data_IF_426699663569
#
_entry.id   IF_426699663569
#
_cell.length_a   1.000
_cell.length_b   1.000
_cell.length_c   1.000
_cell.angle_alpha   90.00
_cell.angle_beta   90.00
_cell.angle_gamma   90.00
#
_symmetry.space_group_name_H-M   'P 1'
#
loop_
_entity.id
_entity.type
_entity.pdbx_description
1 polymer ?
#
# COMPACT_ATOMS: atom_id res chain seq x y z
N UNK A 1 0.73 -9.11 6.33
CA UNK A 1 -0.60 -9.11 5.56
C UNK A 1 -1.33 -7.94 5.97
N UNK A 2 -2.07 -7.30 4.63
CA UNK A 2 -2.68 -5.66 4.83
C UNK A 2 -3.86 -5.98 5.31
N UNK A 3 -4.73 -5.03 5.03
CA UNK A 3 -5.72 -4.45 5.30
C UNK A 3 -6.85 -5.41 4.75
N UNK A 4 -6.97 -5.53 3.09
CA UNK A 4 -7.72 -6.13 2.07
C UNK A 4 -7.09 -7.60 2.11
N UNK A 5 -6.27 -8.03 2.93
CA UNK A 5 -6.13 -9.62 2.90
C UNK A 5 -6.70 -10.58 4.15
N UNK A 6 -6.92 -11.78 3.26
CA UNK A 6 -7.34 -13.09 4.32
C UNK A 6 -6.35 -13.22 5.32
N UNK A 7 -5.81 -13.15 6.54
CA UNK A 7 -4.94 -14.34 6.80
C UNK A 7 -4.93 -15.41 7.01
N UNK A 8 -6.28 -16.13 7.02
CA UNK A 8 -6.84 -17.42 6.98
C UNK A 8 -6.11 -17.87 5.65
N UNK A 9 -6.31 -17.77 4.78
CA UNK A 9 -5.79 -17.77 3.13
C UNK A 9 -4.53 -17.56 2.99
N UNK A 10 -3.92 -16.57 3.77
CA UNK A 10 -2.15 -16.17 3.38
C UNK A 10 -1.17 -17.45 4.05
N UNK A 11 -2.10 -17.40 5.47
CA UNK A 11 -1.11 -18.68 6.16
C UNK A 11 -1.67 -20.26 5.62
N UNK A 12 -2.70 -20.76 5.01
CA UNK A 12 -2.91 -21.73 5.13
C UNK A 12 -1.46 -22.73 4.21
N UNK A 13 -1.23 -22.01 3.27
CA UNK A 13 0.23 -22.24 2.54
C UNK A 13 1.77 -22.37 3.52
N UNK A 14 1.24 -22.52 4.49
CA UNK A 14 2.71 -21.79 5.44
C UNK A 14 3.52 -22.85 5.17
N UNK A 15 3.14 -23.98 5.74
CA UNK A 15 4.20 -25.40 5.77
C UNK A 15 5.10 -25.60 4.34
N UNK A 16 4.33 -25.10 3.19
CA UNK A 16 5.09 -25.20 2.13
C UNK A 16 5.86 -23.89 1.73
N UNK A 17 5.50 -23.05 2.45
CA UNK A 17 5.86 -21.86 2.16
C UNK A 17 7.71 -21.69 2.78
N UNK A 18 7.47 -21.81 4.20
CA UNK A 18 8.15 -21.88 4.79
C UNK A 18 9.16 -22.99 4.51
N UNK A 19 9.29 -24.46 3.98
CA UNK A 19 9.97 -25.16 3.07
C UNK A 19 10.68 -24.36 1.65
N UNK A 20 10.22 -23.26 1.62
CA UNK A 20 10.50 -22.47 0.53
C UNK A 20 11.26 -20.87 0.98
N UNK A 21 11.67 -20.85 2.44
CA UNK A 21 12.33 -19.93 3.10
C UNK A 21 11.51 -18.48 3.14
N UNK A 22 10.13 -18.91 2.94
CA UNK A 22 9.37 -17.63 3.12
C UNK A 22 8.30 -17.88 4.11
N UNK A 23 8.18 -16.87 4.73
CA UNK A 23 7.64 -16.07 6.31
C UNK A 23 6.11 -15.72 6.15
N UNK A 24 5.23 -15.97 6.61
CA UNK A 24 3.71 -14.87 6.43
C UNK A 24 3.65 -14.60 7.95
N UNK A 25 3.11 -13.56 8.12
CA UNK A 25 2.36 -13.10 9.23
C UNK A 25 1.13 -12.56 8.95
N UNK A 26 -0.04 -13.22 8.95
CA UNK A 26 -1.29 -13.06 8.85
C UNK A 26 -2.12 -12.13 9.64
N UNK A 27 -1.43 -12.86 10.95
CA UNK A 27 -2.16 -12.30 12.29
C UNK A 27 -1.24 -11.98 13.54
N UNK A 28 -1.66 -11.51 14.64
CA UNK A 28 -1.35 -11.53 15.63
C UNK A 28 -1.74 -12.12 16.75
N UNK A 29 -0.62 -13.22 16.93
CA UNK A 29 -1.12 -14.37 18.03
C UNK A 29 -1.29 -14.07 19.13
N UNK A 30 -2.09 -14.94 20.40
CA UNK A 30 -2.25 -14.48 21.71
C UNK A 30 -1.60 -16.29 22.05
N UNK A 31 -1.05 -16.03 23.16
CA UNK A 31 -0.76 -16.90 23.86
C UNK A 31 -1.85 -17.27 24.81
N UNK A 32 -2.25 -18.42 25.63
CA UNK A 32 -3.22 -18.90 26.60
C UNK A 32 -3.69 -17.96 27.33
N UNK A 33 -2.79 -17.16 27.77
CA UNK A 33 -3.35 -16.22 28.59
C UNK A 33 -3.80 -14.71 28.09
N UNK A 34 -4.10 -14.80 26.77
CA UNK A 34 -4.48 -13.52 26.15
C UNK A 34 -3.28 -12.44 25.72
N UNK A 35 -1.95 -12.73 26.38
CA UNK A 35 -1.34 -11.94 25.94
C UNK A 35 -0.87 -11.90 24.51
N UNK A 36 0.04 -10.83 24.20
CA UNK A 36 0.15 -10.91 22.71
C UNK A 36 1.47 -11.61 22.79
N UNK A 37 1.77 -13.16 21.64
CA UNK A 37 2.93 -13.66 21.52
C UNK A 37 3.67 -12.82 20.34
N UNK A 38 4.63 -12.08 21.00
CA UNK A 38 5.50 -11.01 20.46
C UNK A 38 6.70 -12.21 19.65
N UNK A 39 7.12 -13.25 19.86
CA UNK A 39 7.87 -14.30 19.48
C UNK A 39 7.36 -14.65 17.90
N UNK A 40 6.29 -14.73 18.21
CA UNK A 40 5.46 -15.00 16.65
C UNK A 40 5.85 -13.69 15.56
N UNK A 41 5.89 -12.43 16.32
CA UNK A 41 6.15 -11.16 15.10
C UNK A 41 7.32 -11.28 14.95
N UNK A 42 8.60 -11.95 15.23
CA UNK A 42 9.57 -11.83 15.05
C UNK A 42 10.15 -12.74 13.99
N UNK A 43 11.22 -12.46 12.85
CA UNK A 43 11.69 -13.20 11.97
C UNK A 43 13.03 -12.98 11.87
N UNK A 44 13.88 -13.93 12.03
CA UNK A 44 15.38 -14.13 11.96
C UNK A 44 15.70 -14.48 10.03
N UNK A 45 15.92 -13.20 9.53
CA UNK A 45 16.26 -13.72 8.07
C UNK A 45 17.99 -14.26 8.74
N UNK A 46 18.13 -15.16 7.52
CA UNK A 46 19.20 -15.84 7.55
C UNK A 46 20.25 -16.17 6.17
N UNK A 47 21.63 -15.77 5.95
CA UNK A 47 22.30 -15.85 5.07
C UNK A 47 22.27 -17.41 4.17
N UNK A 48 22.72 -17.21 3.01
CA UNK A 48 23.37 -18.17 2.54
C UNK A 48 23.75 -19.43 3.32
N UNK A 49 24.95 -19.71 4.53
CA UNK A 49 25.37 -19.69 5.15
C UNK A 49 24.63 -20.21 6.13
N UNK A 50 23.31 -19.98 6.34
CA UNK A 50 22.31 -20.07 7.60
C UNK A 50 22.69 -19.14 8.83
N UNK A 51 23.13 -18.38 8.74
CA UNK A 51 24.00 -17.58 9.83
C UNK A 51 22.55 -16.15 10.18
N UNK A 52 22.23 -15.63 11.05
CA UNK A 52 21.27 -14.59 10.96
C UNK A 52 21.89 -13.42 10.69
N UNK A 53 21.38 -12.84 10.02
CA UNK A 53 22.17 -11.44 9.71
C UNK A 53 21.39 -10.42 9.96
N UNK A 54 19.87 -10.36 10.00
CA UNK A 54 18.58 -9.56 10.36
C UNK A 54 18.11 -9.96 11.33
N UNK A 55 17.18 -9.27 12.17
CA UNK A 55 15.56 -9.38 12.82
C UNK A 55 15.23 -8.43 12.39
N UNK A 56 13.67 -9.06 11.94
CA UNK A 56 12.60 -8.60 11.31
C UNK A 56 11.40 -8.49 12.38
N UNK A 57 10.84 -7.37 12.52
CA UNK A 57 9.72 -7.00 13.63
C UNK A 57 8.63 -6.82 12.24
N UNK A 58 8.10 -8.78 12.53
CA UNK A 58 6.76 -8.73 10.73
C UNK A 58 5.44 -8.22 11.07
N UNK A 59 4.80 -7.05 11.55
CA UNK A 59 3.76 -6.94 12.11
C UNK A 59 2.36 -6.69 10.96
N UNK A 60 1.88 -7.54 11.27
CA UNK A 60 0.49 -7.56 10.21
C UNK A 60 -0.11 -6.47 10.44
N UNK A 61 -1.24 -6.21 9.86
CA UNK A 61 -2.12 -4.97 9.64
C UNK A 61 -3.09 -5.36 11.17
N UNK A 62 -3.15 -4.55 11.68
CA UNK A 62 -3.85 -4.16 13.39
C UNK A 62 -5.07 -3.86 13.29
N UNK A 63 -5.78 -4.49 13.89
CA UNK A 63 -7.31 -4.68 14.14
C UNK A 63 -7.28 -4.41 15.51
N UNK A 64 -8.51 -4.15 16.21
CA UNK A 64 -8.82 -3.91 17.82
C UNK A 64 -8.46 -5.11 18.27
N UNK A 65 -7.95 -4.66 19.40
CA UNK A 65 -6.90 -6.12 20.44
C UNK A 65 -5.72 -7.00 19.98
N UNK A 66 -5.17 -6.57 18.87
CA UNK A 66 -3.85 -6.82 18.01
C UNK A 66 -2.89 -6.29 18.80
N UNK A 67 -2.89 -5.16 19.27
CA UNK A 67 -2.23 -4.71 20.07
C UNK A 67 -2.51 -3.83 21.84
N UNK A 68 -1.19 -4.05 22.29
CA UNK A 68 -1.87 -3.05 23.94
C UNK A 68 -2.43 -2.34 24.05
N UNK A 69 -3.01 -2.52 25.41
CA UNK A 69 -4.48 -1.83 25.61
C UNK A 69 -3.19 -0.35 26.58
N UNK A 70 -3.40 0.79 25.88
CA UNK A 70 -3.04 1.53 26.62
C UNK A 70 -3.52 2.34 27.48
N UNK A 71 -3.46 3.45 28.62
CA UNK A 71 -4.54 4.38 29.44
C UNK A 71 -3.89 5.56 28.61
N UNK A 72 -4.43 6.09 27.95
CA UNK A 72 -4.11 7.38 27.42
C UNK A 72 -5.17 8.45 26.89
N UNK A 73 -4.69 9.85 27.23
CA UNK A 73 -5.57 10.81 26.53
C UNK A 73 -5.91 11.20 24.93
N UNK A 74 -4.77 10.50 24.47
CA UNK A 74 -4.58 10.79 23.04
C UNK A 74 -5.49 9.48 22.18
N UNK A 75 -4.52 8.69 20.72
CA UNK A 75 -5.82 7.98 20.26
C UNK A 75 -5.06 6.58 21.09
N UNK A 76 -5.74 5.66 21.88
CA UNK A 76 -5.90 4.39 21.79
C UNK A 76 -5.01 3.46 20.31
N UNK A 77 -5.43 3.41 19.49
CA UNK A 77 -4.92 2.95 18.29
C UNK A 77 -3.10 2.99 18.30
N UNK A 78 -2.88 4.62 18.03
CA UNK A 78 -1.83 4.80 17.93
C UNK A 78 -0.87 4.44 19.15
N UNK A 79 -1.27 4.51 19.94
CA UNK A 79 -0.63 5.04 21.49
C UNK A 79 -0.24 3.32 21.37
N UNK A 80 -1.23 2.47 20.98
CA UNK A 80 -1.16 0.77 21.50
C UNK A 80 -0.29 0.39 20.04
N UNK A 81 -0.12 0.55 18.92
CA UNK A 81 0.85 0.56 18.35
C UNK A 81 2.60 1.08 18.26
N UNK A 82 2.16 2.08 18.92
CA UNK A 82 3.79 2.91 19.43
C UNK A 82 4.41 1.64 20.07
N UNK A 83 3.44 1.09 21.37
CA UNK A 83 3.74 0.48 22.56
C UNK A 83 4.27 -0.97 22.13
N UNK A 84 3.33 -1.73 20.74
CA UNK A 84 3.66 -2.62 20.17
C UNK A 84 5.23 -2.79 19.15
N UNK A 85 5.64 -1.77 18.71
CA UNK A 85 6.68 -1.92 18.23
C UNK A 85 7.96 -1.40 19.27
N UNK A 86 7.32 -0.50 20.27
CA UNK A 86 8.83 -0.50 21.28
C UNK A 86 8.94 -2.07 22.30
N UNK A 87 8.30 -2.65 22.67
CA UNK A 87 8.32 -3.86 22.88
C UNK A 87 9.02 -5.30 21.95
N UNK A 88 8.48 -5.22 20.71
CA UNK A 88 9.32 -5.78 19.97
C UNK A 88 10.52 -5.40 19.42
N UNK A 89 11.03 -4.26 19.50
CA UNK A 89 12.23 -3.54 19.62
C UNK A 89 13.42 -4.13 20.89
N UNK A 90 12.71 -3.64 21.91
CA UNK A 90 13.53 -4.34 23.42
C UNK A 90 13.64 -5.75 23.39
N UNK A 91 12.58 -6.39 22.87
CA UNK A 91 13.16 -7.77 23.28
C UNK A 91 14.42 -8.46 21.38
N UNK A 92 14.25 -7.92 20.25
CA UNK A 92 15.27 -7.76 19.77
C UNK A 92 16.32 -7.22 20.06
N UNK A 93 16.56 -6.13 20.78
CA UNK A 93 17.51 -5.86 21.38
C UNK A 93 18.00 -6.39 22.44
N UNK A 94 17.68 -7.80 23.18
CA UNK A 94 18.22 -8.41 23.95
C UNK A 94 18.62 -10.13 23.31
N UNK A 95 17.95 -10.01 22.05
CA UNK A 95 18.40 -10.79 20.96
C UNK A 95 19.54 -10.73 20.24
N UNK A 96 19.59 -9.53 19.98
CA UNK A 96 20.51 -8.96 18.92
C UNK A 96 22.30 -8.69 19.18
N UNK A 97 22.97 -10.04 17.75
CA UNK A 97 24.17 -9.59 18.20
C UNK A 97 24.74 -8.10 17.74
N UNK A 98 26.18 -8.09 17.94
CA UNK A 98 26.94 -7.28 17.31
C UNK A 98 26.76 -7.67 15.53
N UNK A 99 26.90 -6.11 15.09
CA UNK A 99 26.53 -6.18 13.31
C UNK A 99 25.22 -6.76 13.00
N UNK A 100 24.34 -7.03 13.47
CA UNK A 100 22.74 -7.49 13.22
C UNK A 100 21.98 -6.34 13.03
N UNK A 101 21.12 -5.87 11.74
CA UNK A 101 20.21 -4.78 11.52
C UNK A 101 18.91 -5.34 12.10
N UNK A 102 18.57 -4.62 12.64
CA UNK A 102 17.19 -4.99 12.76
C UNK A 102 15.94 -3.54 11.92
N UNK A 103 15.28 -4.92 11.29
CA UNK A 103 14.00 -4.15 10.28
C UNK A 103 12.59 -4.15 11.06
N UNK A 104 11.83 -3.16 10.16
CA UNK A 104 10.23 -3.42 11.11
C UNK A 104 9.55 -3.26 9.83
N UNK A 105 8.21 -4.16 9.54
CA UNK A 105 7.68 -4.23 8.75
C UNK A 105 6.51 -3.65 9.11
N UNK A 106 5.60 -2.95 8.30
CA UNK A 106 4.23 -2.57 9.12
C UNK A 106 2.89 -2.38 7.75
N UNK A 107 1.78 -2.59 8.23
CA UNK A 107 0.49 -2.37 7.06
C UNK A 107 -0.28 -1.20 7.94
N UNK A 108 -0.02 0.23 7.72
CA UNK A 108 -0.67 0.89 8.49
C UNK A 108 -0.60 2.71 7.78
N UNK A 109 -1.38 3.34 8.27
CA UNK A 109 -1.88 4.72 7.85
C UNK A 109 -0.60 5.69 9.00
N UNK A 110 0.24 5.85 8.42
CA UNK A 110 1.41 7.06 9.20
C UNK A 110 1.18 8.28 9.16
N UNK A 111 1.02 9.65 10.05
CA UNK A 111 1.00 10.98 9.88
C UNK A 111 1.71 11.34 8.78
N UNK A 112 1.37 12.32 8.22
CA UNK A 112 2.07 12.92 7.11
C UNK A 112 2.26 12.18 6.29
N UNK A 113 1.96 10.95 5.55
CA UNK A 113 1.70 10.40 4.68
C UNK A 113 0.26 11.12 3.46
N UNK A 114 0.91 10.98 1.90
CA UNK A 114 0.35 11.71 1.50
C UNK A 114 -0.68 10.67 0.36
N UNK A 115 -1.92 11.24 0.86
CA UNK A 115 -2.91 9.70 -0.28
C UNK A 115 -3.69 10.68 -1.36
N UNK A 116 -3.89 10.21 -2.24
CA UNK A 116 -4.64 10.66 -3.54
C UNK A 116 -6.07 11.15 -2.93
N UNK A 117 -6.52 12.09 -3.48
CA UNK A 117 -7.81 12.81 -2.54
C UNK A 117 -8.76 12.21 -3.41
N UNK A 118 -8.10 11.13 -4.81
CA UNK A 118 -9.68 10.72 -5.67
C UNK A 118 -9.32 9.27 -5.44
N UNK A 119 -8.52 8.91 -4.11
CA UNK A 119 -7.99 7.01 -4.14
C UNK A 119 -9.23 6.50 -3.36
N UNK A 120 -10.52 5.92 -4.18
CA UNK A 120 -11.19 5.03 -3.35
C UNK A 120 -10.49 3.78 -2.76
N UNK A 121 -9.33 3.20 -3.51
CA UNK A 121 -8.73 2.07 -3.24
C UNK A 121 -7.85 2.28 -2.28
N UNK A 122 -7.88 3.05 -1.61
CA UNK A 122 -6.87 3.24 -0.22
C UNK A 122 -8.11 3.67 0.74
N UNK A 123 -8.23 2.42 1.49
CA UNK A 123 -9.47 2.85 2.93
C UNK A 123 -9.23 3.72 3.96
N UNK A 124 -9.11 5.67 3.50
CA UNK A 124 -9.18 6.60 4.49
C UNK A 124 -10.16 6.69 5.66
N UNK A 125 -9.16 5.85 7.24
CA UNK A 125 -10.20 6.35 7.86
C UNK A 125 -10.85 7.59 8.22
N UNK A 126 -11.46 8.10 7.85
CA UNK A 126 -12.50 9.42 7.86
C UNK A 126 -12.07 9.90 9.48
N UNK A 127 -11.70 11.03 9.91
CA UNK A 127 -11.37 11.62 10.66
C UNK A 127 -10.11 11.45 11.22
N UNK A 128 -9.08 10.82 11.02
CA UNK A 128 -7.62 10.21 11.31
C UNK A 128 -7.39 10.04 12.46
N UNK A 129 -8.32 9.15 12.67
CA UNK A 129 -8.40 8.46 14.21
C UNK A 129 -7.58 7.23 14.48
N UNK A 130 -7.03 6.94 12.98
CA UNK A 130 -6.26 5.48 13.15
C UNK A 130 -4.83 5.58 12.41
N UNK A 131 -4.11 7.09 12.30
CA UNK A 131 -3.16 7.30 12.04
C UNK A 131 -1.84 7.13 12.64
N UNK A 132 -0.88 6.84 13.10
CA UNK A 132 0.64 6.55 14.09
C UNK A 132 1.53 7.42 13.54
N UNK A 133 1.72 8.08 14.29
CA UNK A 133 2.77 8.76 15.05
C UNK A 133 4.17 8.10 14.10
N UNK A 134 4.96 9.03 13.33
CA UNK A 134 6.27 8.17 12.66
C UNK A 134 7.44 7.84 14.04
N UNK A 135 7.24 8.78 15.26
CA UNK A 135 7.68 8.30 16.14
C UNK A 135 7.41 7.10 16.89
N UNK A 136 6.97 6.46 16.32
CA UNK A 136 6.31 4.61 16.99
C UNK A 136 7.39 3.69 16.42
N UNK A 137 8.25 4.84 15.19
CA UNK A 137 9.34 3.84 14.64
C UNK A 137 10.76 4.46 15.52
N UNK A 138 11.37 3.42 15.87
CA UNK A 138 12.75 4.07 16.69
C UNK A 138 14.08 4.52 16.03
N UNK A 139 15.10 5.38 15.95
CA UNK A 139 15.91 5.47 15.12
C UNK A 139 16.82 4.47 15.30
N UNK A 140 16.72 3.50 16.00
CA UNK A 140 17.53 2.47 16.61
C UNK A 140 17.22 1.28 15.29
N UNK A 141 15.92 1.14 14.58
CA UNK A 141 15.50 0.43 13.58
C UNK A 141 16.35 0.73 12.16
N UNK A 142 17.36 -0.28 11.59
CA UNK A 142 17.97 0.46 10.50
C UNK A 142 17.19 0.58 9.24
N UNK A 143 15.30 0.15 9.43
CA UNK A 143 14.88 0.39 8.29
C UNK A 143 13.83 0.08 8.39
N UNK A 144 12.34 0.71 8.26
CA UNK A 144 10.95 0.49 8.25
C UNK A 144 10.38 0.91 7.13
N UNK A 145 9.77 -0.44 6.47
CA UNK A 145 8.85 -0.81 5.74
C UNK A 145 7.47 -0.72 5.81
N UNK A 146 6.90 0.20 5.06
CA UNK A 146 5.24 0.53 5.45
C UNK A 146 4.85 -0.06 4.22
N UNK A 147 3.46 -0.58 4.31
CA UNK A 147 2.40 -0.82 3.40
C UNK A 147 0.99 0.08 3.80
N UNK A 148 -0.04 -0.22 3.00
CA UNK A 148 -1.29 0.41 2.90
C UNK A 148 -1.40 1.35 2.02
N UNK A 149 -0.57 2.57 2.05
CA UNK A 149 -0.33 3.74 1.03
C UNK A 149 0.42 3.42 -0.47
N UNK A 150 -0.01 3.63 -1.55
CA UNK A 150 -0.10 3.38 -2.60
C UNK A 150 0.73 4.02 -3.57
N UNK A 151 1.19 5.43 -3.02
CA UNK A 151 1.86 6.62 -3.49
C UNK A 151 3.62 6.31 -2.48
N UNK A 152 4.62 5.53 -3.25
CA UNK A 152 5.78 5.76 -2.53
C UNK A 152 6.68 6.93 -2.48
N UNK A 153 6.80 6.66 -0.73
CA UNK A 153 6.97 8.24 -0.19
C UNK A 153 7.96 8.02 0.64
N UNK A 154 8.40 8.90 1.51
CA UNK A 154 9.28 9.03 2.96
C UNK A 154 8.14 9.43 4.37
N UNK A 155 7.71 9.00 5.59
CA UNK A 155 7.28 9.18 6.57
C UNK A 155 8.15 10.42 7.13
N UNK A 156 7.37 12.10 6.98
CA UNK A 156 7.82 12.56 7.89
C UNK A 156 9.23 13.22 7.41
N UNK A 157 9.55 13.00 6.25
CA UNK A 157 11.14 12.83 5.95
C UNK A 157 12.26 12.18 6.35
N UNK A 158 11.47 11.30 6.72
CA UNK A 158 12.53 10.05 7.71
C UNK A 158 12.98 9.28 6.29
N UNK A 159 14.43 9.64 6.11
CA UNK A 159 15.24 8.53 4.70
C UNK A 159 14.69 6.97 5.35
N UNK A 160 14.89 6.40 6.35
CA UNK A 160 14.68 4.73 6.71
C UNK A 160 13.33 4.29 7.16
N UNK A 161 12.05 5.59 6.68
CA UNK A 161 10.74 4.55 7.21
C UNK A 161 10.18 5.70 5.95
N UNK A 162 9.29 4.48 4.91
CA UNK A 162 9.03 4.32 3.72
C UNK A 162 7.93 3.79 3.49
N UNK A 163 7.06 4.16 2.65
CA UNK A 163 6.16 3.72 1.52
C UNK A 163 6.74 3.17 0.77
N UNK A 164 6.88 1.72 0.32
CA UNK A 164 7.22 1.52 -1.34
C UNK A 164 6.46 1.97 -2.50
N UNK A 165 5.28 1.91 -1.84
CA UNK A 165 3.87 2.28 -2.76
C UNK A 165 3.40 1.15 -3.12
N UNK A 166 2.45 1.05 -4.51
CA UNK A 166 2.02 -0.32 -5.39
C UNK A 166 3.52 -0.45 -6.27
N UNK A 167 3.66 -1.94 -6.91
CA UNK A 167 4.44 -2.17 -7.70
C UNK A 167 4.03 -1.37 -9.17
N UNK A 168 2.46 -1.60 -9.42
CA UNK A 168 1.97 -1.41 -10.01
C UNK A 168 0.35 -0.46 -10.26
N UNK A 169 0.22 0.55 -10.83
CA UNK A 169 -0.89 1.38 -10.67
C UNK A 169 -2.48 0.44 -9.91
N UNK A 170 -2.94 0.16 -9.49
CA UNK A 170 -3.98 -0.13 -8.42
C UNK A 170 -5.33 0.39 -8.86
N UNK A 171 -5.45 2.01 -9.37
CA UNK A 171 -6.66 2.73 -10.03
C UNK A 171 -5.90 3.73 -10.57
N UNK A 172 -6.95 4.28 -11.67
CA UNK A 172 -7.05 5.43 -12.66
C UNK A 172 -6.11 6.57 -11.80
N UNK A 173 -6.43 6.66 -10.64
CA UNK A 173 -6.04 7.53 -9.55
C UNK A 173 -4.83 8.23 -9.56
N UNK A 174 -3.76 6.60 -9.62
CA UNK A 174 -2.61 6.34 -9.48
C UNK A 174 -1.80 6.55 -10.93
N UNK A 175 -2.57 6.64 -11.99
CA UNK A 175 -1.50 6.77 -13.32
C UNK A 175 -0.62 7.96 -12.95
N UNK A 176 -0.17 8.42 -12.25
CA UNK A 176 0.85 9.34 -12.58
C UNK A 176 2.00 9.00 -11.41
N UNK A 177 1.30 7.89 -10.38
CA UNK A 177 2.63 7.57 -9.65
C UNK A 177 3.51 6.57 -9.85
N UNK A 178 5.13 7.25 -9.57
CA UNK A 178 5.65 6.26 -10.04
C UNK A 178 5.87 4.91 -9.28
N UNK A 179 5.43 4.08 -10.09
CA UNK A 179 5.70 2.27 -9.23
C UNK A 179 6.40 1.74 -9.58
N UNK A 180 6.73 0.90 -8.09
CA UNK A 180 8.35 0.52 -8.16
C UNK A 180 8.21 -0.02 -6.68
N UNK A 181 9.18 -0.72 -6.24
CA UNK A 181 9.50 -1.18 -5.28
C UNK A 181 10.91 -0.61 -4.39
N UNK A 182 11.34 -0.53 -3.26
CA UNK A 182 12.31 -0.33 -2.58
C UNK A 182 13.58 -1.07 -2.50
N UNK A 183 14.70 -1.19 -2.90
CA UNK A 183 16.01 -1.92 -2.17
C UNK A 183 16.95 -1.07 -1.40
N UNK A 184 16.78 -1.77 -0.88
CA UNK A 184 17.70 -1.36 0.89
C UNK A 184 19.02 -2.59 0.94
N UNK A 185 20.04 -1.72 1.04
CA UNK A 185 21.17 -2.83 1.60
C UNK A 185 21.67 -1.80 2.96
N UNK A 186 22.22 -2.56 3.61
CA UNK A 186 22.38 -3.03 5.15
C UNK A 186 23.64 -3.48 5.15
N UNK A 187 24.28 -2.64 5.86
CA UNK A 187 25.41 -2.69 6.58
C UNK A 187 26.10 -2.82 8.21
N UNK A 188 26.93 -3.10 8.63
CA UNK A 188 26.92 -3.14 10.19
C UNK A 188 25.35 -2.55 11.04
N UNK A 189 24.42 -2.47 10.87
CA UNK A 189 23.63 -2.55 11.33
C UNK A 189 22.41 -1.24 10.93
N UNK A 190 23.14 -0.88 10.15
CA UNK A 190 22.68 0.13 9.90
C UNK A 190 22.08 -0.06 7.67
N UNK A 191 21.36 1.08 7.38
CA UNK A 191 20.79 1.37 6.24
C UNK A 191 22.02 2.08 5.30
N UNK A 192 22.62 1.73 4.68
CA UNK A 192 23.30 2.24 3.97
C UNK A 192 23.29 2.99 2.69
N UNK A 193 22.41 2.50 1.80
CA UNK A 193 21.95 3.10 0.49
C UNK A 193 20.45 2.38 0.43
N UNK A 194 19.39 3.26 0.26
CA UNK A 194 17.83 3.49 0.37
C UNK A 194 17.45 3.75 -1.53
N UNK A 195 17.29 3.13 -2.08
CA UNK A 195 17.13 3.39 -3.73
C UNK A 195 16.16 2.38 -4.62
N UNK A 196 15.18 3.39 -4.91
CA UNK A 196 14.23 2.88 -5.85
C UNK A 196 14.17 2.08 -7.12
N UNK A 197 13.51 1.37 -7.53
CA UNK A 197 14.00 0.41 -8.44
C UNK A 197 12.36 0.69 -9.13
N UNK A 198 12.33 1.54 -10.74
CA UNK A 198 10.80 1.48 -11.34
C UNK A 198 10.62 0.25 -11.43
N UNK A 199 8.90 -0.29 -11.84
CA UNK A 199 8.85 -1.43 -12.41
C UNK A 199 8.32 -0.77 -13.87
N UNK A 200 8.17 -1.13 -14.80
CA UNK A 200 7.92 -0.64 -16.17
C UNK A 200 6.41 -0.66 -15.93
N UNK A 201 5.52 -0.06 -16.48
CA UNK A 201 4.04 -0.51 -16.56
C UNK A 201 4.01 -1.09 -18.16
N UNK A 202 3.72 -2.14 -18.04
CA UNK A 202 3.37 -2.95 -19.45
C UNK A 202 1.60 -2.42 -20.24
N UNK A 203 1.23 -1.70 -19.53
CA UNK A 203 -0.45 -1.74 -19.64
C UNK A 203 -0.36 -0.12 -19.28
N UNK A 204 -0.82 0.97 -20.33
CA UNK A 204 -0.93 2.05 -20.16
C UNK A 204 -2.59 2.39 -19.71
N UNK A 205 -2.85 3.20 -18.73
CA UNK A 205 -4.29 3.61 -17.99
C UNK A 205 -4.12 5.05 -18.33
N UNK A 206 -5.29 5.41 -19.41
CA UNK A 206 -5.34 6.59 -20.15
C UNK A 206 -7.03 6.64 -19.86
N UNK A 207 -7.04 7.66 -19.36
CA UNK A 207 -8.77 8.71 -19.17
C UNK A 207 -8.86 9.70 -19.73
N UNK A 208 -10.14 9.46 -20.31
CA UNK A 208 -10.68 10.48 -21.32
C UNK A 208 -11.98 11.34 -20.78
N UNK A 209 -11.99 12.36 -20.25
CA UNK A 209 -10.75 13.16 -21.18
C UNK A 209 -9.72 13.23 -20.11
N UNK A 210 -8.47 13.18 -20.53
CA UNK A 210 -7.27 14.07 -19.36
C UNK A 210 -8.03 14.24 -18.64
N UNK A 211 -8.42 15.47 -18.47
CA UNK A 211 -8.79 16.61 -17.45
C UNK A 211 -10.12 16.08 -16.67
N UNK A 212 -11.18 17.14 -16.32
CA UNK A 212 -12.96 16.96 -16.03
C UNK A 212 -13.45 16.67 -16.71
N UNK A 213 -14.55 15.95 -16.21
CA UNK A 213 -15.87 15.34 -17.22
C UNK A 213 -16.34 16.36 -18.14
N UNK A 214 -16.40 15.76 -19.67
CA UNK A 214 -17.59 16.13 -20.53
C UNK A 214 -18.29 15.65 -21.18
N UNK A 215 -19.60 16.42 -21.53
CA UNK A 215 -20.28 16.19 -22.61
C UNK A 215 -20.66 14.86 -23.28
N UNK A 216 -21.62 14.07 -23.22
CA UNK A 216 -21.28 12.63 -24.20
C UNK A 216 -20.93 12.85 -25.36
N UNK A 217 -21.47 14.01 -26.24
CA UNK A 217 -21.24 14.58 -27.23
C UNK A 217 -19.54 14.50 -27.38
N UNK A 218 -19.12 15.46 -26.71
CA UNK A 218 -17.66 15.45 -26.81
C UNK A 218 -16.40 14.54 -26.38
N UNK A 219 -17.36 13.27 -25.55
CA UNK A 219 -16.68 12.22 -25.34
C UNK A 219 -16.87 11.31 -26.53
N UNK A 220 -17.95 11.34 -26.77
CA UNK A 220 -17.98 10.56 -28.19
C UNK A 220 -17.01 10.66 -29.55
N UNK A 221 -16.94 12.35 -29.44
CA UNK A 221 -15.65 12.75 -30.84
C UNK A 221 -14.42 12.48 -30.26
N UNK A 222 -13.99 12.64 -28.93
CA UNK A 222 -12.18 12.53 -28.62
C UNK A 222 -12.36 10.54 -28.77
N UNK A 223 -13.68 9.91 -28.30
CA UNK A 223 -13.13 8.50 -28.55
C UNK A 223 -12.60 8.20 -30.13
N UNK A 224 -13.93 8.51 -30.98
CA UNK A 224 -13.21 8.47 -32.60
C UNK A 224 -12.29 8.92 -32.86
N UNK A 225 -11.59 9.89 -32.19
CA UNK A 225 -10.31 10.51 -32.45
C UNK A 225 -9.33 9.94 -31.96
N UNK A 226 -9.22 9.19 -31.08
CA UNK A 226 -8.33 8.39 -30.25
C UNK A 226 -7.48 8.00 -31.18
N UNK A 227 -5.61 7.66 -31.09
CA UNK A 227 -5.07 7.28 -32.23
C UNK A 227 -4.84 5.97 -31.97
N UNK A 228 -4.39 5.30 -33.23
CA UNK A 228 -4.14 3.44 -33.24
C UNK A 228 -3.03 3.72 -32.01
N UNK A 229 -3.04 2.55 -31.39
CA UNK A 229 -2.11 2.55 -30.53
C UNK A 229 -1.15 0.51 -30.64
N UNK A 230 0.18 1.64 -30.54
CA UNK A 230 1.28 -0.19 -30.78
C UNK A 230 1.82 -0.49 -29.45
N UNK A 231 1.24 -2.24 -29.65
CA UNK A 231 1.76 -2.66 -28.38
C UNK A 231 0.41 -2.50 -27.64
N UNK A 232 0.66 -2.96 -26.15
CA UNK A 232 -0.63 -3.58 -25.41
C UNK A 232 -1.66 -1.87 -25.59
N UNK A 233 -3.34 -2.94 -25.77
CA UNK A 233 -4.23 -2.18 -25.30
C UNK A 233 -4.10 -1.64 -23.91
N UNK A 234 -4.17 -0.20 -24.14
CA UNK A 234 -4.25 0.46 -22.42
C UNK A 234 -5.50 0.42 -22.14
N UNK A 235 -5.85 0.15 -20.83
CA UNK A 235 -7.24 0.14 -20.21
C UNK A 235 -7.72 2.02 -20.17
N UNK A 236 -9.22 1.98 -20.28
CA UNK A 236 -9.98 3.09 -20.73
C UNK A 236 -10.54 3.66 -19.44
N UNK A 237 -10.23 4.49 -18.94
CA UNK A 237 -11.41 5.45 -18.19
C UNK A 237 -11.82 6.19 -18.82
N UNK A 238 -13.46 6.22 -18.42
CA UNK A 238 -14.58 7.31 -19.57
C UNK A 238 -14.60 8.08 -18.54
N UNK A 239 -14.91 9.77 -18.61
CA UNK A 239 -15.43 10.78 -17.74
C UNK A 239 -16.46 11.51 -18.65
N UNK A 240 -17.87 10.88 -17.49
CA UNK A 240 -18.71 12.02 -18.91
C UNK A 240 -19.38 12.85 -17.37
N UNK A 241 -19.69 13.88 -18.17
CA UNK A 241 -20.76 15.12 -17.44
C UNK A 241 -21.62 14.69 -17.83
N UNK A 242 -23.24 14.28 -17.21
CA UNK A 242 -24.33 14.14 -17.63
C UNK A 242 -25.12 14.95 -16.99
N UNK A 243 -26.43 15.74 -17.38
CA UNK A 243 -27.46 16.30 -16.82
C UNK A 243 -28.57 15.36 -16.32
N UNK A 244 -28.95 14.66 -17.16
CA UNK A 244 -30.01 13.83 -16.97
C UNK A 244 -29.09 12.11 -17.15
N UNK A 245 -29.41 11.12 -16.67
CA UNK A 245 -28.91 9.77 -16.60
C UNK A 245 -29.75 9.20 -18.15
N UNK A 246 -28.56 9.12 -18.68
CA UNK A 246 -28.52 8.65 -20.15
C UNK A 246 -28.16 6.55 -20.35
N UNK A 247 -29.32 5.87 -20.65
CA UNK A 247 -29.08 4.56 -20.60
C UNK A 247 -28.45 4.08 -21.46
N UNK A 248 -28.46 5.18 -23.05
CA UNK A 248 -27.37 4.48 -24.11
C UNK A 248 -26.24 4.80 -24.06
N UNK A 249 -25.61 5.42 -23.38
CA UNK A 249 -24.12 5.82 -22.84
C UNK A 249 -23.42 4.66 -23.46
N UNK A 250 -23.23 3.86 -22.45
CA UNK A 250 -22.56 2.67 -22.25
C UNK A 250 -22.00 2.17 -24.21
N UNK A 251 -23.21 2.06 -24.42
CA UNK A 251 -23.08 1.40 -25.89
C UNK A 251 -22.46 2.38 -26.84
N UNK A 252 -23.05 4.20 -26.76
CA UNK A 252 -22.27 4.68 -27.37
C UNK A 252 -20.87 4.87 -27.56
N UNK A 253 -20.21 4.93 -26.59
CA UNK A 253 -19.32 4.06 -26.15
C UNK A 253 -18.38 3.70 -26.50
N UNK A 254 -18.83 1.91 -26.43
CA UNK A 254 -18.75 0.91 -27.28
C UNK A 254 -18.46 0.94 -28.61
N UNK A 255 -19.26 1.48 -29.16
CA UNK A 255 -19.76 2.21 -31.01
C UNK A 255 -18.73 2.91 -30.92
N UNK A 256 -18.32 3.84 -30.36
CA UNK A 256 -17.26 4.70 -31.01
C UNK A 256 -15.75 4.00 -30.95
N UNK A 257 -16.00 2.96 -29.41
CA UNK A 257 -14.32 2.61 -29.86
C UNK A 257 -14.07 1.14 -30.53
N UNK A 258 -15.19 1.07 -31.33
CA UNK A 258 -15.40 -0.54 -32.54
C UNK A 258 -14.46 -0.07 -33.41
N UNK A 259 -13.80 -1.17 -33.49
CA UNK A 259 -12.50 -1.16 -34.12
C UNK A 259 -10.79 -0.83 -33.66
N UNK A 260 -11.19 0.04 -32.32
CA UNK A 260 -10.04 0.40 -32.07
C UNK A 260 -9.33 -0.33 -30.88
N UNK A 261 -7.58 -0.31 -30.94
CA UNK A 261 -7.66 -1.44 -29.83
C UNK A 261 -7.26 -0.23 -28.15
N UNK A 262 -8.59 -0.50 -27.75
CA UNK A 262 -8.62 0.34 -26.46
C UNK A 262 -9.42 -1.28 -25.30
N UNK A 263 -9.13 -0.76 -24.27
CA UNK A 263 -10.11 -1.68 -23.18
C UNK A 263 -10.98 -0.70 -22.21
N UNK A 264 -11.76 -0.59 -22.20
CA UNK A 264 -12.63 0.22 -21.32
C UNK A 264 -13.16 -0.45 -20.43
N UNK A 265 -12.33 -0.08 -19.30
CA UNK A 265 -12.46 -0.53 -17.91
C UNK A 265 -13.29 0.23 -17.04
N UNK A 266 -13.80 1.51 -16.98
CA UNK A 266 -14.99 1.84 -16.72
C UNK A 266 -14.96 3.48 -17.04
N UNK A 267 -16.59 3.82 -16.63
CA UNK A 267 -17.11 5.36 -17.21
C UNK A 267 -17.65 5.74 -15.91
N UNK A 268 -17.40 7.24 -15.77
CA UNK A 268 -17.20 7.71 -14.55
C UNK A 268 -18.22 8.84 -14.78
N UNK A 269 -19.86 8.89 -14.42
CA UNK A 269 -20.63 9.88 -14.27
C UNK A 269 -20.64 10.84 -13.28
N UNK A 270 -20.28 11.91 -13.98
CA UNK A 270 -20.98 13.01 -12.82
C UNK A 270 -21.74 13.67 -13.16
N UNK A 271 -22.50 14.70 -12.54
CA UNK A 271 -23.51 15.41 -13.00
C UNK A 271 -23.65 16.62 -12.39
N UNK A 272 -24.18 17.27 -13.64
CA UNK A 272 -24.09 19.17 -13.19
C UNK A 272 -24.67 19.29 -12.07
N UNK A 273 -23.98 19.66 -10.92
CA UNK A 273 -24.90 20.64 -9.39
C UNK A 273 -25.63 21.80 -9.96
N UNK A 274 -27.07 21.95 -9.91
CA UNK A 274 -27.62 23.04 -10.01
C UNK A 274 -27.36 23.87 -8.72
N UNK A 275 -26.42 25.11 -9.38
CA UNK A 275 -26.45 25.85 -8.08
C UNK A 275 -28.15 26.37 -8.12
N UNK A 276 -28.07 25.95 -6.62
CA UNK A 276 -29.75 26.19 -5.68
C UNK A 276 -29.41 27.94 -5.20
#
# INVERSE_FOLDING_TARGET
>A
AGNHDSAARLEAPLPLLQAMRTEVRGVVRKLEGGEIDYDHLIVELKNRKGEVELLCMAVPFLRQGDYPAVQTEGNPYAEGVRELYAQLLQRLWKRRKENQSILAIGHLQAIGSEIAEKDYSERTVIGGLECVSPDAFSEQIAYTALGHIHKAQRVSGRENVRYAGSPIPMSFAEKHYHHGVVMVILDEGCAVDIRRIECPQSIPLISVPGGEAASPEKIIEILRDLPEVDGEAPYLEVKVLLEEPEPMLRQEIEEALAGKKYRLARIVSAYRQEER
#
